data_IF_547075966672
#
_entry.id   IF_547075966672
#
_cell.length_a   1.000
_cell.length_b   1.000
_cell.length_c   1.000
_cell.angle_alpha   90.00
_cell.angle_beta   90.00
_cell.angle_gamma   90.00
#
_symmetry.space_group_name_H-M   'P 1'
#
loop_
_entity.id
_entity.type
_entity.pdbx_description
1 polymer ?
#
# COMPACT_ATOMS: atom_id res chain seq x y z
N UNK A 1 7.58 -14.95 -4.23
CA UNK A 1 6.74 -13.96 -3.48
C UNK A 1 6.55 -13.04 -4.81
N UNK A 2 5.61 -11.99 -4.26
CA UNK A 2 5.04 -11.00 -5.23
C UNK A 2 5.46 -9.68 -4.79
N UNK A 3 5.34 -8.61 -5.46
CA UNK A 3 5.38 -6.80 -4.79
C UNK A 3 3.93 -6.34 -5.50
N UNK A 4 3.20 -5.46 -5.44
CA UNK A 4 1.84 -4.90 -5.22
C UNK A 4 2.50 -3.42 -5.47
N UNK A 5 3.04 -2.77 -6.93
CA UNK A 5 3.22 -1.49 -6.36
C UNK A 5 2.35 -0.53 -7.02
N UNK A 6 2.22 0.59 -6.25
CA UNK A 6 1.67 1.78 -6.50
C UNK A 6 2.59 2.87 -6.37
N UNK A 7 1.96 4.07 -7.23
CA UNK A 7 2.70 5.19 -7.17
C UNK A 7 1.60 6.43 -7.21
N UNK A 8 2.10 7.37 -6.23
CA UNK A 8 1.27 8.22 -5.48
C UNK A 8 1.60 9.78 -5.89
N UNK A 9 0.65 10.69 -6.17
CA UNK A 9 0.66 12.16 -6.09
C UNK A 9 0.08 12.91 -4.81
N UNK A 10 0.78 13.10 -3.78
CA UNK A 10 0.32 13.87 -2.40
C UNK A 10 -0.25 15.01 -2.32
N UNK A 11 -1.34 15.20 -1.79
CA UNK A 11 -1.35 16.93 -1.90
C UNK A 11 0.04 17.68 -0.47
N UNK A 12 -0.07 18.61 -0.52
CA UNK A 12 1.04 19.27 0.09
C UNK A 12 0.23 19.13 1.34
N UNK A 13 -0.61 19.75 1.41
CA UNK A 13 -1.39 19.46 3.43
C UNK A 13 -1.17 17.89 3.58
N UNK A 14 -1.25 16.92 3.30
CA UNK A 14 -1.38 15.71 3.50
C UNK A 14 -0.26 14.92 3.60
N UNK A 15 1.09 15.51 3.27
CA UNK A 15 2.17 14.81 2.88
C UNK A 15 2.65 14.05 4.88
N UNK A 16 2.42 14.57 5.81
CA UNK A 16 2.57 13.61 6.94
C UNK A 16 2.00 12.70 7.10
N UNK A 17 0.47 13.03 6.88
CA UNK A 17 -0.55 11.85 7.15
C UNK A 17 -0.54 10.47 6.19
N UNK A 18 0.12 10.87 5.11
CA UNK A 18 0.36 10.35 4.02
C UNK A 18 1.31 9.42 4.72
N UNK A 19 2.55 9.76 4.75
CA UNK A 19 3.45 8.88 5.27
C UNK A 19 3.30 8.11 6.72
N UNK A 20 3.06 8.67 7.39
CA UNK A 20 2.83 7.77 8.59
C UNK A 20 1.63 6.95 8.47
N UNK A 21 0.53 6.84 7.05
CA UNK A 21 -0.38 5.71 7.44
C UNK A 21 0.11 5.08 6.23
N UNK A 22 0.86 5.02 5.19
CA UNK A 22 1.23 4.30 4.04
C UNK A 22 2.85 3.47 4.25
N UNK A 23 3.40 4.18 5.23
CA UNK A 23 4.84 3.51 5.98
C UNK A 23 4.61 1.89 6.09
N UNK A 24 5.86 1.86 6.39
CA UNK A 24 6.18 0.09 6.92
C UNK A 24 5.37 -0.06 8.20
N UNK A 25 5.35 1.16 9.10
CA UNK A 25 4.16 0.93 10.33
C UNK A 25 3.21 1.80 10.32
N UNK A 26 2.32 1.87 8.85
CA UNK A 26 1.44 2.67 8.87
C UNK A 26 -0.23 1.54 8.95
N UNK A 27 -1.04 2.33 8.75
CA UNK A 27 -2.30 1.47 9.00
C UNK A 27 -2.76 0.29 8.03
N UNK A 28 -1.91 0.78 6.86
CA UNK A 28 -2.28 -0.48 5.70
C UNK A 28 -1.33 -1.31 6.34
N UNK A 29 0.18 -1.20 6.50
CA UNK A 29 0.99 -2.03 7.02
C UNK A 29 0.38 -3.36 7.93
N UNK A 30 -0.58 -2.15 8.96
CA UNK A 30 -0.96 -3.22 10.31
C UNK A 30 -2.15 -3.82 9.85
N UNK A 31 -3.09 -3.18 8.96
CA UNK A 31 -4.19 -4.06 8.11
C UNK A 31 -3.98 -5.04 7.49
N UNK A 32 -2.51 -5.37 6.62
CA UNK A 32 -2.17 -6.72 5.58
C UNK A 32 -1.64 -7.28 6.46
N UNK A 33 -1.28 -7.21 7.72
CA UNK A 33 -0.77 -7.90 8.69
C UNK A 33 -1.12 -8.76 9.64
N UNK A 34 -2.63 -8.97 9.46
CA UNK A 34 -3.61 -9.84 9.86
C UNK A 34 -3.66 -11.25 8.52
N UNK A 35 -2.82 -10.92 7.70
CA UNK A 35 -2.73 -12.44 6.93
C UNK A 35 -1.13 -12.76 7.19
N UNK A 36 -1.15 -13.86 7.13
CA UNK A 36 0.02 -14.57 7.42
C UNK A 36 1.10 -14.51 5.95
N UNK A 37 0.47 -14.25 5.04
CA UNK A 37 0.94 -13.90 3.47
C UNK A 37 1.72 -12.26 3.44
N UNK A 38 0.92 -11.25 4.56
CA UNK A 38 1.97 -10.63 4.34
C UNK A 38 3.76 -10.32 4.90
N UNK A 39 4.63 -9.79 4.02
CA UNK A 39 5.80 -9.31 4.45
C UNK A 39 6.20 -8.50 4.20
N UNK A 40 5.76 -7.18 4.36
CA UNK A 40 5.95 -5.86 4.72
C UNK A 40 5.77 -5.16 3.75
N UNK A 41 5.56 -3.68 3.77
CA UNK A 41 5.58 -2.42 3.04
C UNK A 41 6.91 -1.65 3.14
N UNK A 42 7.03 -1.04 2.31
CA UNK A 42 7.87 -0.32 1.75
C UNK A 42 7.57 1.07 1.41
N UNK A 43 8.43 2.35 1.44
CA UNK A 43 7.24 3.43 0.68
C UNK A 43 8.73 3.92 0.43
N UNK A 44 8.34 4.51 -0.67
CA UNK A 44 9.84 5.17 -1.48
C UNK A 44 9.30 6.87 -1.73
N UNK A 45 10.15 8.10 -1.88
CA UNK A 45 9.96 9.26 -2.34
C UNK A 45 10.86 9.63 -3.26
N UNK A 46 10.45 10.16 -4.55
CA UNK A 46 10.80 10.38 -5.85
C UNK A 46 11.31 11.66 -5.43
N UNK A 47 12.41 11.93 -6.46
CA UNK A 47 12.85 13.51 -6.45
C UNK A 47 11.77 13.93 -6.61
N UNK A 48 10.63 14.19 -7.68
CA UNK A 48 9.94 15.01 -8.11
C UNK A 48 8.36 15.28 -6.75
N UNK A 49 8.83 14.29 -5.98
CA UNK A 49 8.22 14.24 -4.56
C UNK A 49 6.72 13.65 -4.90
N UNK A 50 7.03 12.89 -6.03
CA UNK A 50 5.96 11.55 -5.69
C UNK A 50 6.31 10.60 -4.44
N UNK A 51 5.20 9.77 -4.57
CA UNK A 51 5.59 8.62 -3.86
C UNK A 51 5.51 7.50 -4.66
N UNK A 52 6.53 6.11 -4.01
CA UNK A 52 5.99 4.68 -4.36
C UNK A 52 6.31 3.73 -2.82
N UNK A 53 4.85 2.94 -2.94
CA UNK A 53 4.32 1.68 -2.15
C UNK A 53 4.75 0.61 -2.81
N UNK A 54 5.20 -0.54 -2.05
CA UNK A 54 5.77 -1.65 -2.21
C UNK A 54 5.01 -2.33 -1.61
N UNK A 55 4.19 -3.11 -1.53
CA UNK A 55 3.66 -4.25 -0.54
C UNK A 55 4.05 -5.36 -0.84
N UNK A 56 4.25 -6.21 0.16
CA UNK A 56 5.32 -7.65 -1.00
C UNK A 56 4.02 -8.89 0.31
N UNK A 57 3.79 -9.60 -0.88
CA UNK A 57 2.75 -11.10 -0.36
C UNK A 57 3.88 -11.94 -0.31
N UNK A 58 3.51 -12.97 0.03
CA UNK A 58 3.89 -14.38 -0.59
C UNK A 58 3.84 -14.66 -1.34
N UNK A 59 2.16 -14.72 -1.89
CA UNK A 59 2.16 -15.01 -3.11
C UNK A 59 0.80 -14.33 -3.52
N UNK A 60 0.34 -14.30 -4.78
CA UNK A 60 -1.29 -13.68 -5.14
C UNK A 60 -2.36 -14.36 -4.36
N UNK A 61 -2.20 -15.43 -4.16
CA UNK A 61 -3.62 -16.03 -3.74
C UNK A 61 -3.53 -15.75 -2.30
N UNK A 62 -2.10 -15.49 -1.34
CA UNK A 62 -2.79 -15.17 0.12
C UNK A 62 -3.03 -13.96 0.03
N UNK A 63 -2.85 -12.54 -1.10
CA UNK A 63 -3.46 -11.43 -0.73
C UNK A 63 -4.61 -11.57 -1.51
N UNK A 64 -5.19 -12.23 -2.54
CA UNK A 64 -6.58 -12.80 -2.58
C UNK A 64 -7.40 -13.02 -1.81
N UNK A 65 -6.94 -14.10 -0.80
CA UNK A 65 -7.51 -14.64 0.81
C UNK A 65 -7.62 -13.63 1.36
N UNK A 66 -6.58 -12.35 1.27
CA UNK A 66 -6.82 -11.42 2.47
C UNK A 66 -7.87 -10.41 2.18
N UNK A 67 -7.75 -10.41 0.79
CA UNK A 67 -9.13 -9.73 -0.31
C UNK A 67 -10.48 -9.92 0.35
N UNK A 68 -10.48 -11.26 0.07
CA UNK A 68 -11.99 -12.14 0.50
C UNK A 68 -12.67 -11.77 1.44
N UNK A 69 -11.24 -11.59 2.66
CA UNK A 69 -11.42 -11.86 4.54
C UNK A 69 -11.67 -10.64 4.68
N UNK A 70 -10.90 -9.67 4.49
CA UNK A 70 -10.72 -8.17 5.22
C UNK A 70 -10.74 -7.22 4.18
N UNK A 71 -11.87 -7.56 2.86
CA UNK A 71 -12.28 -6.46 2.25
C UNK A 71 -13.10 -5.10 2.35
N UNK A 72 -13.87 -5.31 3.45
CA UNK A 72 -14.68 -4.39 4.22
C UNK A 72 -13.68 -3.30 4.58
N UNK A 73 -12.66 -3.86 5.61
CA UNK A 73 -11.80 -2.94 6.42
C UNK A 73 -10.70 -2.46 5.54
N UNK A 74 -10.28 -2.78 4.45
CA UNK A 74 -9.55 -2.11 3.28
C UNK A 74 -10.76 -1.31 2.59
N UNK A 75 -11.84 -1.84 1.85
CA UNK A 75 -12.61 -0.31 1.52
C UNK A 75 -12.68 1.25 2.73
N UNK A 76 -13.33 0.68 3.92
CA UNK A 76 -13.45 2.10 5.00
C UNK A 76 -11.66 2.44 5.11
N UNK A 77 -10.77 1.67 5.53
CA UNK A 77 -9.59 2.65 5.04
C UNK A 77 -8.95 3.34 3.97
N UNK A 78 -9.55 3.06 2.55
CA UNK A 78 -9.50 3.31 1.32
C UNK A 78 -9.93 5.11 1.58
N UNK A 79 -11.55 4.60 1.93
CA UNK A 79 -12.24 6.22 1.87
C UNK A 79 -11.65 6.75 3.02
N UNK A 80 -10.87 6.29 3.85
CA UNK A 80 -10.64 7.35 4.28
C UNK A 80 -9.31 8.30 4.39
N UNK A 81 -8.91 7.74 3.51
CA UNK A 81 -7.28 8.62 2.60
C UNK A 81 -7.42 9.41 1.17
N UNK A 82 -8.69 8.92 0.94
CA UNK A 82 -9.31 9.01 -0.80
C UNK A 82 -8.74 10.65 -0.93
N UNK A 83 -8.99 11.34 -0.06
CA UNK A 83 -8.35 12.84 0.02
C UNK A 83 -7.40 13.41 -0.14
N UNK A 84 -6.42 12.04 0.22
CA UNK A 84 -4.95 12.89 0.54
C UNK A 84 -4.06 13.04 -1.09
N UNK A 85 -4.86 11.98 -1.76
CA UNK A 85 -4.00 12.23 -3.05
C UNK A 85 -4.66 13.06 -4.41
N UNK A 86 -3.63 13.91 -5.09
CA UNK A 86 -4.20 14.04 -6.81
C UNK A 86 -4.24 12.77 -7.66
N UNK A 87 -3.43 11.94 -7.26
CA UNK A 87 -3.76 10.80 -8.18
C UNK A 87 -2.95 9.31 -7.38
N UNK A 88 -3.22 8.29 -8.10
CA UNK A 88 -2.78 7.46 -7.92
C UNK A 88 -3.27 6.12 -9.08
N UNK A 89 -1.81 5.28 -9.41
CA UNK A 89 -1.45 4.66 -10.39
C UNK A 89 -1.27 3.08 -9.94
N UNK A 90 -1.95 2.44 -10.24
CA UNK A 90 -1.25 0.74 -9.59
C UNK A 90 -0.36 0.67 -10.84
N UNK A 91 0.65 0.42 -10.50
CA UNK A 91 2.00 0.04 -11.71
C UNK A 91 1.73 -1.71 -11.97
N UNK A 92 1.67 -2.83 -11.15
CA UNK A 92 1.17 -3.30 -11.02
C UNK A 92 1.52 -4.86 -10.36
N UNK A 93 1.65 -6.14 -10.55
CA UNK A 93 2.12 -6.98 -9.43
C UNK A 93 3.38 -7.46 -10.25
N UNK A 94 4.22 -7.28 -9.77
CA UNK A 94 5.67 -7.60 -9.95
C UNK A 94 6.31 -8.91 -9.08
N UNK A 95 7.24 -10.38 -9.67
CA UNK A 95 7.57 -11.19 -9.22
C UNK A 95 9.35 -10.60 -8.43
N UNK A 96 9.23 -11.03 -7.26
CA UNK A 96 10.90 -10.66 -6.65
C UNK A 96 11.75 -11.23 -6.72
N UNK A 97 12.62 -10.95 -7.06
CA UNK A 97 14.22 -12.15 -7.67
C UNK A 97 14.60 -12.20 -6.98
N UNK A 98 15.39 -13.35 -6.18
CA UNK A 98 16.16 -12.86 -5.00
C UNK A 98 15.91 -13.10 -3.94
#
# INVERSE_FOLDING_TARGET
MIALIWRYEVKDEALAAFEATYGPTGAWAQLFARSEGFRGTELFRAEDGSYLSLDVWQSREQFDAFMAEHGADYDALDRSTEGWTRSEHRLGSYEVLG
#
